data_IF_502999052104
#
_entry.id   IF_502999052104
#
_cell.length_a   1.000
_cell.length_b   1.000
_cell.length_c   1.000
_cell.angle_alpha   90.00
_cell.angle_beta   90.00
_cell.angle_gamma   90.00
#
_symmetry.space_group_name_H-M   'P 1'
#
loop_
_entity.id
_entity.type
_entity.pdbx_description
1 polymer ?
#
# COMPACT_ATOMS: atom_id res chain seq x y z
N UNK A 1 6.73 16.75 -2.48
CA UNK A 1 5.53 16.37 -3.54
C UNK A 1 5.22 15.16 -3.47
N UNK A 2 5.62 13.87 -2.88
CA UNK A 2 5.50 12.15 -3.09
C UNK A 2 3.90 12.33 -2.17
N UNK A 3 4.42 13.04 -0.96
CA UNK A 3 3.04 12.85 0.28
C UNK A 3 1.68 13.60 -0.08
N UNK A 4 1.71 14.38 -0.86
CA UNK A 4 0.42 14.95 -1.75
C UNK A 4 -0.12 14.20 -2.52
N UNK A 5 0.98 13.52 -3.14
CA UNK A 5 0.23 12.47 -4.69
C UNK A 5 -0.63 11.50 -3.82
N UNK A 6 0.85 10.90 -2.97
CA UNK A 6 -0.24 10.01 -1.78
C UNK A 6 -1.56 10.34 -1.53
N UNK A 7 -2.13 10.96 -1.47
CA UNK A 7 -3.43 11.75 -0.63
C UNK A 7 -4.38 12.07 -1.93
N UNK A 8 -3.92 12.05 -3.20
CA UNK A 8 -4.43 12.35 -4.17
C UNK A 8 -4.65 10.67 -4.66
N UNK A 9 -4.00 9.62 -4.96
CA UNK A 9 -4.00 8.19 -4.50
C UNK A 9 -4.96 7.59 -3.87
N UNK A 10 -5.31 7.54 -2.60
CA UNK A 10 -5.79 7.43 -2.07
C UNK A 10 -7.37 7.68 -1.75
N UNK A 11 -7.20 8.79 -2.55
CA UNK A 11 -8.76 9.74 -3.28
C UNK A 11 -9.32 8.83 -4.10
N UNK A 12 -8.46 8.84 -4.93
CA UNK A 12 -8.97 8.30 -6.35
C UNK A 12 -9.42 6.42 -6.57
N UNK A 13 -8.38 5.77 -5.43
CA UNK A 13 -9.17 4.67 -5.03
C UNK A 13 -9.81 4.41 -3.73
N UNK A 14 -10.93 5.60 -3.55
CA UNK A 14 -11.79 5.55 -2.86
C UNK A 14 -11.37 5.52 -1.47
N UNK A 15 -10.17 5.20 -0.91
CA UNK A 15 -9.34 4.84 0.50
C UNK A 15 -9.78 5.93 1.53
N UNK A 16 -10.25 5.14 2.94
CA UNK A 16 -10.08 6.40 3.71
C UNK A 16 -9.30 6.43 4.95
N UNK A 17 -7.46 5.80 4.33
CA UNK A 17 -6.18 6.20 5.03
C UNK A 17 -5.48 6.26 3.86
N UNK A 18 -4.86 6.62 3.79
CA UNK A 18 -3.43 6.54 2.96
C UNK A 18 -2.33 5.53 3.85
N UNK A 19 -2.40 4.40 2.97
CA UNK A 19 -1.44 3.46 2.91
C UNK A 19 0.37 3.85 2.66
N UNK A 20 0.94 2.93 2.97
CA UNK A 20 2.23 2.69 2.37
C UNK A 20 2.45 2.38 0.71
N UNK A 21 1.31 1.44 0.34
CA UNK A 21 1.30 1.34 -1.23
C UNK A 21 1.04 2.53 -1.80
N UNK A 22 0.26 3.25 -1.03
CA UNK A 22 0.08 5.05 -1.47
C UNK A 22 1.14 6.10 -1.64
N UNK A 23 2.12 6.12 -0.56
CA UNK A 23 3.24 6.43 -0.41
C UNK A 23 3.70 6.43 -1.87
N UNK A 24 4.10 4.72 -1.93
CA UNK A 24 5.00 4.35 -3.26
C UNK A 24 4.22 4.50 -4.21
N UNK A 25 3.28 5.03 -4.70
CA UNK A 25 2.68 5.72 -6.14
C UNK A 25 3.53 6.87 -6.26
N UNK A 26 3.06 7.65 -5.08
CA UNK A 26 3.06 9.11 -5.02
C UNK A 26 5.05 9.13 -4.93
N UNK A 27 5.50 8.41 -4.33
CA UNK A 27 7.16 8.72 -4.84
C UNK A 27 7.19 8.14 -6.33
N UNK A 28 6.87 7.17 -6.43
CA UNK A 28 6.50 6.80 -8.19
C UNK A 28 6.62 8.12 -9.00
N UNK A 29 5.82 8.95 -8.61
CA UNK A 29 4.97 9.99 -9.71
C UNK A 29 5.91 10.91 -9.17
N UNK A 30 6.85 11.18 -8.21
CA UNK A 30 7.53 12.66 -8.46
C UNK A 30 8.76 12.44 -8.04
N UNK A 31 9.18 11.10 -8.68
CA UNK A 31 10.72 10.32 -8.57
C UNK A 31 12.01 11.13 -9.44
N UNK A 32 12.74 12.09 -9.33
CA UNK A 32 13.60 12.58 -9.73
C UNK A 32 14.34 11.33 -11.21
N UNK A 33 14.90 11.90 -11.99
CA UNK A 33 15.28 11.14 -13.24
C UNK A 33 15.98 9.97 -12.76
N UNK A 34 16.79 9.91 -11.84
CA UNK A 34 18.30 8.34 -11.23
C UNK A 34 17.30 7.27 -10.60
N UNK A 35 16.53 8.08 -10.18
CA UNK A 35 15.37 7.34 -9.37
C UNK A 35 14.40 6.75 -10.05
N UNK A 36 13.75 7.28 -11.16
CA UNK A 36 12.57 6.81 -11.83
C UNK A 36 13.39 6.22 -12.64
N UNK A 37 14.54 6.21 -13.02
CA UNK A 37 14.69 5.09 -13.98
C UNK A 37 15.23 3.43 -13.54
N UNK A 38 16.06 3.99 -12.24
CA UNK A 38 16.18 2.75 -11.64
C UNK A 38 14.86 1.64 -11.60
N UNK A 39 13.92 2.67 -10.72
CA UNK A 39 12.63 1.69 -10.55
C UNK A 39 12.22 1.28 -12.08
N UNK A 40 11.93 2.36 -13.21
CA UNK A 40 11.74 1.63 -14.71
C UNK A 40 12.17 0.35 -14.87
N UNK A 41 13.75 0.42 -14.72
CA UNK A 41 14.73 -0.92 -15.00
C UNK A 41 13.79 -2.38 -14.53
N UNK A 42 13.77 -1.83 -13.13
CA UNK A 42 13.37 -3.15 -12.40
C UNK A 42 11.33 -3.62 -13.10
N UNK A 43 10.45 -2.39 -13.92
CA UNK A 43 9.42 -2.29 -14.28
C UNK A 43 8.29 -2.20 -12.99
N UNK A 44 9.13 -0.64 -11.88
CA UNK A 44 8.05 0.10 -11.28
C UNK A 44 7.79 1.06 -11.76
N UNK A 45 6.62 0.86 -12.38
CA UNK A 45 5.94 2.11 -12.76
C UNK A 45 4.78 2.80 -11.52
N UNK A 46 4.37 3.72 -11.77
CA UNK A 46 3.21 4.44 -10.66
C UNK A 46 1.96 3.43 -11.42
N UNK A 47 1.95 3.48 -12.71
CA UNK A 47 0.74 2.95 -13.14
C UNK A 47 0.49 0.96 -13.36
N UNK A 48 1.65 0.64 -13.02
CA UNK A 48 1.85 -1.01 -13.15
C UNK A 48 1.66 -1.05 -11.68
N UNK A 49 1.91 -0.31 -10.54
CA UNK A 49 1.27 -0.12 -9.21
C UNK A 49 0.07 -0.07 -8.88
N UNK A 50 -0.25 0.53 -9.64
CA UNK A 50 -1.84 1.18 -9.64
C UNK A 50 -2.83 0.18 -10.13
N UNK A 51 -2.24 -0.08 -11.31
CA UNK A 51 -3.24 -1.66 -11.82
C UNK A 51 -3.06 -2.88 -11.45
N UNK A 52 -1.94 -2.80 -10.28
CA UNK A 52 -1.31 -4.13 -9.37
C UNK A 52 -2.82 -4.04 -8.28
N UNK A 53 -2.79 -2.87 -7.66
CA UNK A 53 -3.14 -2.29 -6.38
C UNK A 53 -4.72 -2.54 -6.57
N UNK A 54 -5.16 -2.20 -7.55
CA UNK A 54 -6.83 -2.14 -8.40
C UNK A 54 -7.53 -3.69 -8.26
N UNK A 55 -6.37 -4.45 -8.81
CA UNK A 55 -6.54 -5.93 -8.95
C UNK A 55 -6.48 -6.92 -7.99
N UNK A 56 -5.95 -6.17 -6.63
CA UNK A 56 -5.68 -7.00 -5.27
C UNK A 56 -6.79 -6.57 -4.67
N UNK A 57 -7.57 -5.19 -5.11
CA UNK A 57 -8.68 -4.92 -4.55
C UNK A 57 -9.83 -5.76 -4.86
N UNK A 58 -9.84 -5.96 -6.16
CA UNK A 58 -10.76 -6.59 -6.42
C UNK A 58 -10.75 -8.23 -6.61
N UNK A 59 -9.94 -9.20 -6.12
CA UNK A 59 -9.97 -10.38 -5.38
C UNK A 59 -10.63 -10.40 -3.83
N UNK A 60 -11.03 -10.98 -3.72
CA UNK A 60 -11.81 -11.75 -2.61
C UNK A 60 -10.77 -11.18 -1.24
N UNK A 61 -11.36 -11.04 -0.13
CA UNK A 61 -10.10 -10.41 0.71
C UNK A 61 -10.02 -12.13 1.55
N UNK A 62 -10.10 -13.34 0.95
CA UNK A 62 -9.76 -14.30 1.17
C UNK A 62 -8.71 -15.46 -0.31
N UNK A 63 -7.68 -15.70 -0.01
CA UNK A 63 -7.11 -16.42 -0.56
C UNK A 63 -7.64 -17.92 -0.73
N UNK A 64 -7.20 -18.72 -1.79
CA UNK A 64 -8.03 -20.11 -1.65
C UNK A 64 -6.99 -21.15 -0.79
N UNK A 65 -6.20 -20.38 -0.17
CA UNK A 65 -5.31 -21.49 0.75
C UNK A 65 -6.75 -20.88 2.15
N UNK A 66 -6.50 -19.76 2.24
CA UNK A 66 -7.73 -19.39 3.73
C UNK A 66 -8.78 -20.31 3.49
N UNK A 67 -9.47 -20.08 2.16
CA UNK A 67 -10.39 -20.94 2.11
C UNK A 67 -10.48 -22.09 2.06
N UNK A 68 -9.86 -22.93 1.69
CA UNK A 68 -9.13 -24.38 2.07
C UNK A 68 -8.79 -24.99 3.51
N UNK A 69 -8.44 -23.63 4.33
CA UNK A 69 -8.13 -23.90 5.72
C UNK A 69 -9.73 -24.08 6.46
N UNK A 70 -10.75 -22.74 6.28
CA UNK A 70 -12.08 -22.79 6.76
C UNK A 70 -12.37 -24.27 6.61
N UNK A 71 -12.51 -24.60 5.39
CA UNK A 71 -13.50 -26.23 4.78
C UNK A 71 -12.73 -26.88 5.78
N UNK A 72 -11.23 -27.53 6.10
CA UNK A 72 -10.87 -28.22 6.99
C UNK A 72 -11.29 -28.31 8.10
N UNK A 73 -11.95 -27.03 9.00
CA UNK A 73 -12.54 -27.32 9.94
C UNK A 73 -13.96 -27.22 9.85
N UNK A 74 -14.51 -27.50 8.94
CA UNK A 74 -15.85 -27.50 8.60
C UNK A 74 -16.94 -26.02 8.13
N UNK A 75 -16.13 -25.14 7.65
CA UNK A 75 -16.50 -24.11 7.55
C UNK A 75 -16.70 -24.30 5.91
N UNK A 76 -17.98 -24.28 5.41
CA UNK A 76 -17.68 -24.01 3.88
C UNK A 76 -18.77 -22.51 3.34
N UNK A 77 -17.41 -21.85 2.97
CA UNK A 77 -17.88 -20.40 2.81
C UNK A 77 -18.41 -19.81 1.36
N UNK A 78 -19.34 -21.08 0.95
CA UNK A 78 -20.28 -20.94 -0.22
C UNK A 78 -21.46 -21.41 0.55
N UNK A 79 -21.86 -22.22 1.08
CA UNK A 79 -23.14 -22.18 2.31
C UNK A 79 -22.90 -21.17 3.23
N UNK A 80 -22.33 -20.39 3.69
CA UNK A 80 -22.35 -19.35 4.42
C UNK A 80 -22.90 -18.20 3.62
N UNK A 81 -22.17 -18.15 2.66
CA UNK A 81 -22.41 -17.07 1.67
C UNK A 81 -24.24 -17.45 0.87
N UNK A 82 -24.61 -18.11 0.79
CA UNK A 82 -25.78 -18.99 0.47
C UNK A 82 -27.08 -18.89 1.64
N UNK A 83 -26.31 -19.32 2.91
CA UNK A 83 -27.68 -18.83 4.15
C UNK A 83 -27.78 -17.33 4.31
N UNK A 84 -26.57 -16.49 4.07
CA UNK A 84 -26.80 -15.46 4.31
C UNK A 84 -27.72 -14.73 3.26
N UNK A 85 -27.77 -15.17 1.82
CA UNK A 85 -28.02 -14.31 0.84
C UNK A 85 -29.33 -14.69 0.87
N UNK A 86 -30.19 -16.13 1.30
CA UNK A 86 -31.44 -16.55 1.48
C UNK A 86 -32.15 -15.86 2.59
N UNK A 87 -30.93 -15.44 3.84
CA UNK A 87 -31.57 -14.87 4.90
C UNK A 87 -31.90 -13.13 4.90
N UNK A 88 -31.15 -12.34 4.07
CA UNK A 88 -30.85 -11.01 4.21
C UNK A 88 -30.63 -9.86 2.80
N UNK A 89 -30.74 -11.52 1.63
CA UNK A 89 -30.60 -11.00 0.49
C UNK A 89 -29.44 -11.04 -0.06
N UNK A 90 -29.50 -11.49 -1.69
CA UNK A 90 -28.24 -11.75 -2.58
C UNK A 90 -27.09 -10.86 -2.47
N UNK A 91 -27.23 -9.05 -1.96
CA UNK A 91 -26.07 -8.39 -1.64
C UNK A 91 -25.38 -8.18 -0.04
N UNK A 92 -26.34 -9.07 0.78
CA UNK A 92 -25.99 -8.74 2.41
C UNK A 92 -24.75 -9.38 2.73
N UNK A 93 -23.98 -10.05 2.29
CA UNK A 93 -22.71 -10.71 2.45
C UNK A 93 -21.40 -9.65 2.14
N UNK A 94 -21.57 -9.62 0.86
CA UNK A 94 -20.88 -8.42 0.38
C UNK A 94 -21.35 -7.20 0.83
N UNK A 95 -22.26 -6.27 1.21
CA UNK A 95 -22.71 -5.22 1.77
C UNK A 95 -22.20 -5.60 3.48
N UNK A 96 -22.02 -7.04 4.08
CA UNK A 96 -21.25 -7.20 5.13
C UNK A 96 -20.04 -6.83 4.87
N UNK A 97 -19.29 -7.62 4.44
CA UNK A 97 -17.37 -7.43 4.18
C UNK A 97 -17.50 -5.77 3.78
N UNK A 98 -18.07 -4.82 2.84
CA UNK A 98 -18.26 -3.41 2.86
C UNK A 98 -17.92 -2.98 3.97
N UNK A 99 -19.15 -3.16 4.73
CA UNK A 99 -19.19 -2.30 6.05
C UNK A 99 -18.15 -2.92 6.92
N UNK A 100 -17.63 -3.93 7.61
CA UNK A 100 -16.88 -4.52 8.22
C UNK A 100 -15.06 -3.64 7.97
N UNK A 101 -15.04 -3.60 6.23
CA UNK A 101 -13.77 -2.86 6.17
C UNK A 101 -14.25 -0.84 6.59
N UNK A 102 -15.65 -0.84 6.08
CA UNK A 102 -15.72 0.92 6.46
C UNK A 102 -16.27 1.01 8.25
N UNK A 103 -15.88 0.01 8.61
CA UNK A 103 -16.52 0.27 10.41
C UNK A 103 -15.07 0.69 10.91
N UNK A 104 -14.05 0.46 10.54
CA UNK A 104 -13.29 1.06 11.10
C UNK A 104 -12.92 2.94 11.06
N UNK A 105 -14.14 3.13 9.91
CA UNK A 105 -13.38 4.52 9.90
C UNK A 105 -14.63 5.94 10.27
N UNK A 106 -15.20 5.10 11.39
CA UNK A 106 -15.95 6.45 12.04
C UNK A 106 -14.98 6.83 13.35
N UNK A 107 -14.36 7.21 13.07
CA UNK A 107 -13.71 8.47 14.15
C UNK A 107 -13.96 9.82 13.97
N UNK A 108 -15.27 9.91 13.98
CA UNK A 108 -16.21 11.42 13.85
C UNK A 108 -15.22 12.51 14.15
N UNK A 109 -14.09 12.94 14.30
CA UNK A 109 -13.60 14.02 14.14
C UNK A 109 -13.41 15.22 13.64
N UNK A 110 -13.94 16.50 13.33
CA UNK A 110 -13.79 17.05 12.46
C UNK A 110 -12.66 17.51 11.92
N UNK A 111 -12.61 16.87 10.37
CA UNK A 111 -11.67 17.19 9.25
C UNK A 111 -11.68 18.21 8.70
N UNK A 112 -10.96 19.26 8.90
CA UNK A 112 -10.87 20.57 8.04
C UNK A 112 -10.08 20.03 6.85
N UNK A 113 -10.79 19.87 5.72
CA UNK A 113 -10.43 20.51 4.25
C UNK A 113 -10.23 18.91 4.17
N UNK A 114 -11.12 17.75 3.99
CA UNK A 114 -10.74 16.54 3.31
C UNK A 114 -9.64 15.93 3.21
N UNK A 115 -8.84 16.12 4.54
CA UNK A 115 -7.46 15.36 4.37
C UNK A 115 -8.11 13.75 4.48
N UNK A 116 -7.26 12.67 4.03
CA UNK A 116 -7.18 11.34 4.07
C UNK A 116 -5.86 11.20 5.22
N UNK A 117 -6.34 10.73 6.65
CA UNK A 117 -5.11 10.29 7.20
C UNK A 117 -4.22 9.21 7.19
N UNK A 118 -2.85 9.14 7.16
CA UNK A 118 -1.96 8.32 7.11
C UNK A 118 -2.24 7.18 8.46
N UNK A 119 -2.24 5.70 7.94
CA UNK A 119 -2.55 4.53 8.85
C UNK A 119 -1.21 4.63 9.14
N UNK A 120 -1.25 3.44 10.17
CA UNK A 120 0.16 3.29 10.94
C UNK A 120 1.69 2.68 9.83
N UNK A 121 1.05 1.90 9.05
CA UNK A 121 2.25 1.62 8.21
C UNK A 121 3.11 2.76 7.54
N UNK A 122 2.04 3.57 7.00
CA UNK A 122 2.82 4.96 6.01
C UNK A 122 3.32 5.53 6.99
N UNK A 123 2.60 5.94 8.50
CA UNK A 123 3.54 6.59 9.19
C UNK A 123 4.79 6.17 9.76
N UNK A 124 4.57 4.88 9.99
CA UNK A 124 6.14 3.86 10.10
C UNK A 124 6.98 4.10 8.45
N UNK A 125 6.71 3.96 7.76
CA UNK A 125 7.27 4.26 6.48
C UNK A 125 7.89 6.02 6.75
N UNK A 126 7.20 6.58 7.02
CA UNK A 126 7.85 8.08 6.71
C UNK A 126 8.51 8.54 7.68
N UNK A 127 8.28 7.82 9.13
CA UNK A 127 9.54 7.65 10.11
C UNK A 127 10.85 7.13 10.02
N UNK A 128 10.60 5.87 9.08
CA UNK A 128 11.98 5.31 8.50
C UNK A 128 12.70 6.04 7.61
N UNK A 129 11.92 6.78 6.68
CA UNK A 129 12.44 7.74 5.55
C UNK A 129 13.23 8.72 6.57
N UNK A 130 13.16 9.42 7.30
CA UNK A 130 13.92 10.32 8.25
C UNK A 130 14.76 10.06 8.57
N UNK A 131 14.74 8.19 9.45
CA UNK A 131 15.53 8.28 9.66
C UNK A 131 16.88 7.32 8.97
N UNK A 132 16.40 6.94 7.77
CA UNK A 132 17.40 6.82 6.33
C UNK A 132 17.95 8.38 6.15
N UNK A 133 17.14 9.82 5.60
CA UNK A 133 17.95 10.51 5.59
C UNK A 133 19.33 11.02 6.48
N UNK A 134 18.67 10.70 8.12
CA UNK A 134 19.74 11.09 8.58
C UNK A 134 20.88 10.49 8.69
N UNK A 135 21.10 9.14 8.43
CA UNK A 135 21.93 8.35 8.36
C UNK A 135 22.66 8.36 7.04
N UNK A 136 22.24 8.61 5.91
CA UNK A 136 23.10 9.46 4.82
C UNK A 136 23.35 10.67 5.19
N UNK A 137 23.07 11.52 6.08
CA UNK A 137 23.46 12.41 6.39
C UNK A 137 22.79 13.87 5.80
N UNK A 138 21.77 13.79 5.19
CA UNK A 138 20.73 14.21 4.60
C UNK A 138 20.04 15.19 4.91
N UNK A 139 20.01 16.60 4.54
CA UNK A 139 18.93 17.46 5.01
C UNK A 139 17.86 17.85 4.46
N UNK A 140 17.37 16.81 3.82
CA UNK A 140 16.16 16.96 3.72
C UNK A 140 15.53 14.96 3.13
N UNK A 141 14.49 14.80 3.02
CA UNK A 141 13.69 13.40 2.75
C UNK A 141 13.68 13.64 1.50
N UNK A 142 14.31 12.75 0.31
CA UNK A 142 13.94 12.40 -1.01
C UNK A 142 13.29 11.63 -1.24
N UNK A 143 13.27 11.10 -2.31
CA UNK A 143 12.07 9.97 -2.54
C UNK A 143 12.83 8.52 -2.41
N UNK A 144 14.19 8.72 -2.31
CA UNK A 144 14.48 7.55 -2.56
C UNK A 144 14.91 7.49 -1.02
N UNK A 145 14.99 8.10 0.24
CA UNK A 145 14.87 7.90 1.58
C UNK A 145 13.31 7.24 1.83
N UNK A 146 12.19 7.80 1.17
CA UNK A 146 10.98 7.41 1.03
C UNK A 146 10.66 5.66 0.27
N UNK A 147 11.43 5.40 -1.15
CA UNK A 147 11.90 3.89 -1.09
C UNK A 147 12.22 3.34 0.49
N UNK A 148 13.70 3.31 0.61
CA UNK A 148 14.29 3.01 1.75
C UNK A 148 13.02 2.91 3.15
N UNK A 149 12.35 3.71 3.25
CA UNK A 149 11.65 3.78 4.37
C UNK A 149 10.78 2.78 4.29
N UNK A 150 9.77 2.40 3.31
CA UNK A 150 9.13 1.32 2.47
C UNK A 150 9.26 0.32 3.12
N UNK A 151 10.96 -0.24 1.82
CA UNK A 151 11.74 -1.30 2.34
C UNK A 151 11.55 -1.59 3.96
N UNK A 152 12.01 -1.02 4.20
CA UNK A 152 12.29 -1.04 5.94
C UNK A 152 11.19 -1.21 6.73
N UNK A 153 10.05 -0.63 6.27
CA UNK A 153 8.76 -0.54 7.56
C UNK A 153 7.80 -1.83 6.73
N UNK A 154 7.85 -2.83 6.36
CA UNK A 154 7.55 -3.98 6.29
C UNK A 154 6.34 -3.92 5.76
N UNK A 155 5.40 -3.15 5.63
CA UNK A 155 4.15 -3.37 4.88
C UNK A 155 4.03 -4.32 3.68
N UNK A 156 2.80 -5.12 4.12
CA UNK A 156 2.48 -6.63 2.99
C UNK A 156 2.61 -6.25 2.26
N UNK A 157 1.37 -4.81 1.57
CA UNK A 157 0.70 -4.78 0.68
C UNK A 157 1.77 -4.27 -0.40
N UNK A 158 2.43 -2.66 0.11
CA UNK A 158 3.65 -2.41 -0.80
C UNK A 158 5.09 -3.27 -0.73
N UNK A 159 5.21 -4.17 -0.18
CA UNK A 159 6.63 -4.87 -0.54
C UNK A 159 5.61 -6.00 -1.48
N UNK A 160 4.49 -6.79 -1.49
CA UNK A 160 3.86 -7.67 -2.22
C UNK A 160 4.41 -6.80 -3.99
N UNK A 161 4.23 -5.93 -4.01
CA UNK A 161 3.62 -5.13 -5.01
C UNK A 161 5.59 -5.30 -5.77
N UNK A 162 6.51 -4.27 -4.37
CA UNK A 162 8.10 -4.44 -5.35
C UNK A 162 8.41 -5.77 -4.88
N UNK A 163 7.85 -6.85 -4.34
CA UNK A 163 8.70 -8.16 -4.45
C UNK A 163 8.03 -9.22 -5.66
N UNK A 164 7.37 -8.98 -6.60
CA UNK A 164 6.99 -9.26 -8.05
C UNK A 164 8.20 -8.99 -8.83
N UNK A 165 8.43 -7.88 -8.80
CA UNK A 165 9.36 -6.90 -9.87
C UNK A 165 11.39 -7.67 -9.22
N UNK A 166 11.41 -7.00 -8.00
CA UNK A 166 13.10 -6.75 -7.62
C UNK A 166 12.82 -7.69 -6.06
N UNK A 167 13.75 -8.05 -5.66
CA UNK A 167 13.88 -8.21 -4.65
C UNK A 167 14.18 -6.92 -3.02
N UNK A 168 13.63 -6.96 -2.16
CA UNK A 168 13.83 -5.83 -1.31
C UNK A 168 15.16 -5.52 -0.96
N UNK A 169 16.26 -6.38 -0.66
CA UNK A 169 17.19 -6.58 -0.67
C UNK A 169 18.18 -5.68 -1.63
N UNK A 170 17.72 -5.92 -3.09
CA UNK A 170 18.69 -5.58 -3.95
C UNK A 170 18.10 -4.26 -4.38
N UNK A 171 16.87 -3.97 -4.35
CA UNK A 171 16.17 -2.74 -4.68
C UNK A 171 16.73 -1.66 -3.39
N UNK A 172 16.85 -2.79 -2.15
CA UNK A 172 17.77 -1.63 -1.26
C UNK A 172 19.29 -1.09 -1.38
N UNK A 173 19.79 -1.76 -1.89
CA UNK A 173 21.12 -2.09 -2.46
C UNK A 173 21.60 -0.79 -3.56
N UNK A 174 20.22 -0.76 -4.62
CA UNK A 174 20.66 -0.13 -5.76
C UNK A 174 20.20 1.21 -5.74
N UNK A 175 19.34 1.64 -4.62
CA UNK A 175 18.62 2.74 -4.43
C UNK A 175 19.63 3.42 -3.09
N UNK A 176 20.39 2.83 -2.33
CA UNK A 176 21.48 3.51 -1.47
C UNK A 176 22.67 3.72 -2.40
N UNK A 177 23.04 2.87 -3.61
CA UNK A 177 24.02 3.58 -4.64
C UNK A 177 23.67 4.51 -4.99
N UNK A 178 22.57 4.91 -5.52
CA UNK A 178 22.34 6.26 -5.88
C UNK A 178 22.45 7.39 -5.20
N UNK A 179 22.18 7.32 -3.27
CA UNK A 179 22.29 8.64 -2.71
C UNK A 179 23.98 8.63 -2.51
N UNK A 180 24.69 7.37 -2.57
CA UNK A 180 26.49 7.37 -2.24
C UNK A 180 26.75 7.83 -3.87
N UNK A 181 26.74 8.68 -4.95
CA UNK A 181 26.41 8.72 -5.75
C UNK A 181 26.36 10.11 -6.16
N UNK A 182 25.16 10.86 -5.08
CA UNK A 182 24.61 11.99 -5.27
C UNK A 182 25.34 12.85 -3.98
N UNK A 183 26.25 12.34 -3.32
CA UNK A 183 26.86 13.01 -2.23
C UNK A 183 28.60 13.24 -2.96
#
# INVERSE_FOLDING_TARGET
MAVILSQEEAREMDDTRIGAEHVLVGVLDSAGAPLSELMGGYGLTADGVRDRLRAGSEQPPMDEEDAEALRAIGIDLSQVRESVSKVFGPQAFDKAFEKSGRRKARVRGWRPFGMIPFNSSAKKCLELALREAIAHKDNWIGCEHMVLGILRGGDPVALAVITERVSADELRHAVVGLLDQAA
#
